data_IF_875918319967
#
_entry.id   IF_875918319967
#
_cell.length_a   1.000
_cell.length_b   1.000
_cell.length_c   1.000
_cell.angle_alpha   90.00
_cell.angle_beta   90.00
_cell.angle_gamma   90.00
#
_symmetry.space_group_name_H-M   'P 1'
#
loop_
_entity.id
_entity.type
_entity.pdbx_description
1 polymer ?
#
# COMPACT_ATOMS: atom_id res chain seq x y z
N UNK A 1 -2.42 -10.96 20.86
CA UNK A 1 -1.44 -9.84 20.79
C UNK A 1 -1.13 -9.38 19.81
N UNK A 2 -1.08 -7.95 20.41
CA UNK A 2 -1.12 -6.41 19.22
C UNK A 2 0.46 -6.24 19.06
N UNK A 3 0.64 -5.98 17.54
CA UNK A 3 1.74 -5.77 17.08
C UNK A 3 1.76 -4.54 16.27
N UNK A 4 3.13 -3.37 16.69
CA UNK A 4 3.17 -1.99 16.03
C UNK A 4 4.07 -2.08 15.27
N UNK A 5 3.79 -1.64 13.69
CA UNK A 5 4.46 -1.18 13.14
C UNK A 5 4.32 -0.05 12.76
N UNK A 6 6.05 0.48 12.30
CA UNK A 6 5.88 1.92 11.59
C UNK A 6 5.84 2.49 10.54
N UNK A 7 4.73 3.27 9.46
CA UNK A 7 4.08 3.16 8.20
C UNK A 7 4.91 4.78 7.69
N UNK A 8 5.11 4.88 6.71
CA UNK A 8 5.20 6.42 6.14
C UNK A 8 4.37 6.01 5.01
N UNK A 9 4.22 7.67 4.81
CA UNK A 9 2.56 7.78 3.73
C UNK A 9 3.33 9.29 3.15
N UNK A 10 3.28 8.86 1.37
CA UNK A 10 3.80 10.45 0.93
C UNK A 10 2.37 10.79 0.68
N UNK A 11 2.12 11.81 0.31
CA UNK A 11 0.92 13.06 0.22
C UNK A 11 1.48 14.01 -0.32
N UNK A 12 0.24 14.69 -0.64
CA UNK A 12 0.46 16.64 -1.02
C UNK A 12 0.34 16.77 0.40
N UNK A 13 1.06 17.96 0.48
CA UNK A 13 1.03 18.87 1.88
C UNK A 13 -0.16 19.40 1.99
N UNK A 14 -1.17 19.33 1.39
CA UNK A 14 -2.36 20.31 1.70
C UNK A 14 -3.29 19.32 2.19
N UNK A 15 -3.19 18.36 2.08
CA UNK A 15 -3.75 17.07 3.13
C UNK A 15 -3.31 16.73 4.35
N UNK A 16 -2.60 16.88 4.68
CA UNK A 16 -1.50 16.66 6.10
C UNK A 16 -2.86 17.17 7.37
N UNK A 17 -3.47 18.64 7.35
CA UNK A 17 -4.45 18.77 8.41
C UNK A 17 -5.29 18.08 8.33
N UNK A 18 -6.29 17.43 7.18
CA UNK A 18 -7.24 16.82 7.38
C UNK A 18 -6.61 15.31 7.33
N UNK A 19 -5.62 14.84 7.32
CA UNK A 19 -5.29 13.00 7.72
C UNK A 19 -5.01 13.60 9.15
N UNK A 20 -4.35 14.43 10.26
CA UNK A 20 -4.27 14.62 11.51
C UNK A 20 -5.37 14.84 11.97
N UNK A 21 -6.73 15.38 11.16
CA UNK A 21 -7.88 15.42 12.20
C UNK A 21 -9.02 14.38 12.15
N UNK A 22 -8.71 13.67 10.77
CA UNK A 22 -9.69 12.61 10.62
C UNK A 22 -9.46 11.28 10.35
N UNK A 23 -7.77 10.84 10.32
CA UNK A 23 -7.32 9.62 9.79
C UNK A 23 -6.94 9.49 8.31
N UNK A 24 -6.14 8.47 7.65
CA UNK A 24 -6.33 8.23 6.11
C UNK A 24 -7.48 8.00 5.88
N UNK A 25 -7.73 8.03 4.46
CA UNK A 25 -8.74 7.69 3.94
C UNK A 25 -8.40 6.27 3.51
N UNK A 26 -9.08 5.12 3.41
CA UNK A 26 -8.90 3.56 2.68
C UNK A 26 -8.41 4.44 1.35
N UNK A 27 -7.83 3.60 0.48
CA UNK A 27 -7.67 3.39 -0.93
C UNK A 27 -8.25 2.08 -1.28
N UNK A 28 -9.41 2.63 -2.55
CA UNK A 28 -10.63 1.96 -2.82
C UNK A 28 -10.65 1.57 -4.45
N UNK A 29 -9.10 1.71 -4.78
CA UNK A 29 -9.32 1.70 -6.65
C UNK A 29 -9.10 0.38 -6.92
N UNK A 30 -9.29 0.12 -8.18
CA UNK A 30 -9.91 -0.81 -9.08
C UNK A 30 -8.11 -1.86 -9.36
N UNK A 31 -7.13 -1.30 -9.33
CA UNK A 31 -6.01 -1.65 -9.45
C UNK A 31 -4.75 -1.71 -8.08
N UNK A 32 -5.31 -1.50 -7.18
CA UNK A 32 -5.10 -1.56 -5.81
C UNK A 32 -4.12 -3.17 -5.95
N UNK A 33 -2.94 -2.83 -5.11
CA UNK A 33 -1.67 -4.12 -5.25
C UNK A 33 -2.39 -5.38 -4.21
N UNK A 34 -2.74 -4.67 -2.95
CA UNK A 34 -2.94 -5.53 -1.90
C UNK A 34 -4.38 -5.76 -1.64
N UNK A 35 -5.04 -5.56 -2.15
CA UNK A 35 -6.70 -5.19 -1.95
C UNK A 35 -7.01 -3.64 -1.55
N UNK A 36 -8.27 -3.25 -1.03
CA UNK A 36 -8.45 -2.25 -0.32
C UNK A 36 -8.09 -2.28 1.17
N UNK A 37 -7.64 -0.54 1.47
CA UNK A 37 -6.85 -0.16 2.88
C UNK A 37 -5.84 0.79 2.79
N UNK A 38 -5.20 1.30 3.42
CA UNK A 38 -4.27 2.50 3.84
C UNK A 38 -3.12 1.85 3.44
N UNK A 39 -2.53 2.26 3.00
CA UNK A 39 -0.89 2.14 2.25
C UNK A 39 0.29 2.65 2.55
N UNK A 40 1.47 2.19 3.47
CA UNK A 40 2.75 2.56 4.13
C UNK A 40 3.52 1.86 3.64
N UNK A 41 4.93 2.70 3.63
CA UNK A 41 6.13 1.83 3.42
C UNK A 41 6.59 1.28 4.90
N UNK A 42 7.18 0.57 4.91
CA UNK A 42 7.63 0.45 6.29
C UNK A 42 9.25 -0.70 6.38
N UNK A 43 9.54 -0.55 7.08
CA UNK A 43 11.01 -1.44 7.23
C UNK A 43 11.08 -2.57 6.77
N UNK A 44 12.20 -2.70 5.79
CA UNK A 44 12.47 -3.80 4.50
C UNK A 44 13.50 -3.65 3.82
N UNK A 45 13.26 -4.46 2.58
CA UNK A 45 13.59 -3.78 1.45
C UNK A 45 14.77 -2.99 1.50
N UNK A 46 14.29 -1.41 1.46
CA UNK A 46 14.63 -0.23 1.39
C UNK A 46 14.07 0.67 2.34
N UNK A 47 14.42 1.83 1.82
CA UNK A 47 14.51 3.23 3.07
C UNK A 47 12.47 3.32 3.12
N UNK A 48 12.07 3.15 3.80
CA UNK A 48 10.91 3.41 3.73
C UNK A 48 10.20 5.00 3.48
N UNK A 49 10.79 6.06 4.46
CA UNK A 49 10.72 7.72 4.36
C UNK A 49 11.23 7.95 2.73
N UNK A 50 12.23 7.22 2.22
CA UNK A 50 12.88 7.66 0.45
C UNK A 50 11.78 7.05 -0.36
N UNK A 51 10.92 6.44 -0.03
CA UNK A 51 10.09 5.38 -1.03
C UNK A 51 9.17 6.23 -1.01
N UNK A 52 8.61 6.51 0.27
CA UNK A 52 7.46 7.99 0.45
C UNK A 52 7.40 9.04 -0.39
N UNK A 53 8.89 9.72 0.00
CA UNK A 53 9.09 11.25 -0.60
C UNK A 53 8.80 10.29 -1.82
N UNK A 54 9.54 9.40 -3.00
CA UNK A 54 9.69 9.29 -4.32
C UNK A 54 8.18 8.89 -4.81
N UNK A 55 7.37 8.25 -3.91
CA UNK A 55 5.65 7.94 -3.63
C UNK A 55 5.16 9.54 -4.44
N UNK A 56 4.65 10.15 -3.86
CA UNK A 56 4.91 11.74 -3.22
C UNK A 56 4.92 12.35 -4.78
N UNK A 57 6.13 12.55 -4.95
CA UNK A 57 6.44 13.08 -5.89
C UNK A 57 6.00 12.83 -7.38
N UNK A 58 5.49 11.67 -7.58
CA UNK A 58 5.27 10.44 -8.60
C UNK A 58 3.84 10.42 -9.08
N UNK A 59 3.33 10.68 -7.60
CA UNK A 59 1.68 10.88 -7.58
C UNK A 59 1.09 12.17 -8.20
N UNK A 60 2.28 13.44 -7.98
CA UNK A 60 1.90 14.77 -8.46
C UNK A 60 1.63 15.19 -9.80
N UNK A 61 2.10 14.14 -10.46
CA UNK A 61 2.08 14.11 -11.93
C UNK A 61 0.60 13.84 -12.49
N UNK A 62 0.03 14.28 -13.13
CA UNK A 62 -1.10 14.36 -13.53
C UNK A 62 -0.88 14.09 -15.15
N UNK A 63 -0.61 12.91 -16.15
CA UNK A 63 -0.13 12.50 -17.12
C UNK A 63 -1.49 12.99 -18.17
N UNK A 64 -2.77 13.04 -17.67
CA UNK A 64 -4.35 13.75 -18.41
C UNK A 64 -4.03 15.01 -19.27
N UNK A 65 -3.60 16.12 -17.89
CA UNK A 65 -3.72 17.38 -17.82
C UNK A 65 -1.83 17.84 -18.40
N UNK A 66 -0.85 16.62 -17.99
CA UNK A 66 0.56 17.41 -18.15
C UNK A 66 0.87 18.17 -17.16
N UNK A 67 0.33 18.26 -15.87
CA UNK A 67 0.49 19.59 -15.02
C UNK A 67 1.05 18.38 -13.71
N UNK A 68 1.33 19.29 -12.77
CA UNK A 68 1.09 18.45 -11.29
C UNK A 68 -0.03 19.03 -10.60
N UNK A 69 -0.98 18.13 -10.18
CA UNK A 69 -2.06 18.63 -9.29
C UNK A 69 -1.57 19.19 -7.71
N UNK A 70 -0.75 18.97 -7.33
CA UNK A 70 0.21 19.89 -5.98
C UNK A 70 1.92 19.99 -6.54
N UNK A 71 2.46 20.62 -5.96
CA UNK A 71 3.62 21.73 -5.94
C UNK A 71 4.75 21.10 -4.40
N UNK A 72 4.22 20.79 -3.61
CA UNK A 72 4.57 20.64 -2.35
C UNK A 72 3.90 19.04 -1.56
N UNK A 73 5.06 18.53 -1.76
CA UNK A 73 5.01 16.69 -0.43
C UNK A 73 4.67 17.25 0.70
N UNK A 74 4.55 16.37 1.28
CA UNK A 74 4.68 16.10 2.66
C UNK A 74 5.16 14.32 2.83
N UNK A 75 6.10 13.66 3.97
CA UNK A 75 5.92 12.12 4.65
C UNK A 75 5.36 12.20 6.09
N UNK A 76 4.52 11.39 5.82
CA UNK A 76 3.75 11.23 7.40
C UNK A 76 4.12 10.25 8.01
N UNK A 77 4.80 9.98 9.08
CA UNK A 77 5.33 8.66 10.21
C UNK A 77 4.16 8.38 10.62
N UNK A 78 3.59 7.14 10.91
CA UNK A 78 2.39 7.05 11.80
C UNK A 78 2.77 5.69 12.44
N UNK A 79 1.86 4.91 13.44
CA UNK A 79 2.08 3.85 13.93
C UNK A 79 0.85 3.17 13.54
N UNK A 80 1.19 1.53 13.15
CA UNK A 80 0.13 0.86 13.24
C UNK A 80 -0.06 -0.27 14.55
N UNK A 81 -1.42 -0.35 14.90
CA UNK A 81 -1.46 -1.43 16.21
C UNK A 81 -2.53 -2.36 15.92
N UNK A 82 -1.89 -3.67 15.12
CA UNK A 82 -2.98 -4.59 14.58
C UNK A 82 -2.71 -5.72 15.49
N UNK A 83 -4.00 -6.95 14.87
CA UNK A 83 -3.96 -7.71 15.93
C UNK A 83 -3.52 -9.28 15.19
N UNK A 84 -3.98 -9.26 13.67
CA UNK A 84 -4.21 -9.85 12.86
C UNK A 84 -3.52 -9.65 11.61
N UNK A 85 -2.07 -10.42 10.97
CA UNK A 85 -1.16 -9.82 10.01
C UNK A 85 -1.07 -11.04 9.11
N UNK A 86 -1.21 -10.80 7.96
CA UNK A 86 -0.48 -11.34 6.69
C UNK A 86 0.87 -11.21 6.34
N UNK A 87 2.18 -11.55 6.98
CA UNK A 87 3.39 -10.73 6.33
C UNK A 87 3.70 -12.02 5.22
N UNK A 88 3.85 -11.98 4.55
CA UNK A 88 4.44 -12.41 2.82
C UNK A 88 5.88 -11.92 2.53
N UNK A 89 6.04 -11.34 3.59
CA UNK A 89 7.95 -11.26 3.15
C UNK A 89 8.73 -12.53 4.06
N UNK A 90 7.43 -12.98 4.51
CA UNK A 90 8.57 -14.71 5.85
C UNK A 90 7.94 -15.78 4.48
N UNK A 91 8.91 -16.57 4.79
CA UNK A 91 8.37 -17.68 4.20
C UNK A 91 7.03 -18.86 4.18
N UNK A 92 6.70 -18.32 5.57
CA UNK A 92 5.68 -19.10 6.46
C UNK A 92 4.20 -18.15 5.60
N UNK A 93 4.32 -16.89 6.02
CA UNK A 93 3.40 -16.41 5.28
C UNK A 93 3.02 -16.14 3.83
N UNK A 94 4.26 -16.23 2.92
CA UNK A 94 3.57 -17.11 1.96
C UNK A 94 2.83 -18.42 1.52
N UNK A 95 3.77 -19.21 1.96
CA UNK A 95 3.17 -20.91 2.12
C UNK A 95 1.71 -20.33 2.68
N UNK A 96 1.17 -19.75 3.61
CA UNK A 96 -0.28 -19.55 3.94
C UNK A 96 -0.94 -19.17 2.90
N UNK A 97 -0.41 -17.54 2.28
CA UNK A 97 -0.67 -16.98 1.50
C UNK A 97 -1.22 -18.19 -0.26
N UNK A 98 -0.37 -18.50 -0.54
CA UNK A 98 -0.47 -20.14 -1.91
C UNK A 98 -1.52 -20.81 -1.05
N UNK A 99 -1.79 -21.64 0.16
CA UNK A 99 -2.62 -22.12 0.34
C UNK A 99 -3.98 -21.81 0.45
N UNK A 100 -4.11 -20.45 0.67
CA UNK A 100 -5.51 -20.10 1.02
C UNK A 100 -6.12 -19.38 -0.81
N UNK A 101 -5.09 -19.30 -1.17
CA UNK A 101 -5.25 -18.75 -2.50
C UNK A 101 -5.62 -19.75 -3.75
N UNK A 102 -5.40 -21.17 -3.21
CA UNK A 102 -5.69 -22.34 -4.25
C UNK A 102 -7.21 -22.82 -3.64
N UNK A 103 -7.30 -22.79 -2.44
CA UNK A 103 -8.64 -22.42 -1.76
C UNK A 103 -9.98 -21.79 -2.21
N UNK A 104 -9.19 -20.76 -2.18
CA UNK A 104 -9.93 -19.57 -2.53
C UNK A 104 -10.75 -19.75 -4.33
N UNK A 105 -9.73 -19.98 -5.42
CA UNK A 105 -9.99 -19.76 -6.43
C UNK A 105 -10.75 -20.91 -6.74
N UNK A 106 -10.83 -22.22 -6.01
CA UNK A 106 -11.57 -23.13 -6.04
C UNK A 106 -13.50 -23.13 -5.87
N UNK A 107 -13.45 -22.30 -4.55
CA UNK A 107 -14.76 -21.92 -4.25
C UNK A 107 -15.01 -20.73 -4.68
N UNK A 108 -14.42 -19.68 -5.34
CA UNK A 108 -15.06 -18.50 -6.10
C UNK A 108 -14.36 -18.93 -7.30
N UNK A 109 -14.42 -19.63 -8.10
CA UNK A 109 -14.49 -19.65 -9.47
C UNK A 109 -15.31 -18.92 -10.51
N UNK A 110 -16.21 -18.89 -10.07
CA UNK A 110 -17.27 -17.65 -10.47
C UNK A 110 -16.30 -16.18 -10.92
N UNK A 111 -15.82 -16.17 -10.25
CA UNK A 111 -15.35 -14.42 -10.13
C UNK A 111 -13.90 -14.72 -11.18
N UNK A 112 -13.34 -15.77 -11.29
CA UNK A 112 -12.28 -16.21 -11.58
C UNK A 112 -12.16 -16.82 -13.26
N UNK A 113 -13.26 -16.71 -13.54
CA UNK A 113 -13.26 -16.75 -14.93
C UNK A 113 -12.80 -16.57 -16.38
N UNK A 114 -13.17 -17.02 -17.34
CA UNK A 114 -11.60 -16.97 -18.58
C UNK A 114 -11.84 -15.34 -19.24
N UNK A 115 -12.96 -14.86 -19.00
CA UNK A 115 -13.37 -13.69 -19.86
C UNK A 115 -13.33 -12.25 -18.17
N UNK A 116 -13.02 -12.54 -17.61
CA UNK A 116 -12.65 -11.21 -16.34
C UNK A 116 -11.82 -10.32 -16.90
N UNK A 117 -11.53 -9.42 -16.08
CA UNK A 117 -10.82 -8.03 -16.42
C UNK A 117 -9.48 -8.70 -15.32
N UNK A 118 -8.01 -9.37 -15.64
CA UNK A 118 -7.17 -10.17 -14.99
C UNK A 118 -6.39 -8.83 -14.44
N UNK A 119 -6.39 -7.92 -14.60
CA UNK A 119 -6.14 -6.45 -13.89
C UNK A 119 -6.25 -6.26 -12.51
N UNK A 120 -7.84 -6.47 -12.00
CA UNK A 120 -8.10 -6.56 -11.08
C UNK A 120 -8.03 -7.74 -10.47
N UNK A 121 -7.64 -9.01 -10.33
CA UNK A 121 -7.32 -9.90 -9.99
C UNK A 121 -6.95 -9.83 -8.43
N UNK A 122 -5.49 -9.59 -8.42
CA UNK A 122 -4.63 -9.30 -7.31
C UNK A 122 -5.31 -8.42 -6.18
N UNK A 123 -6.00 -7.54 -6.67
CA UNK A 123 -7.14 -6.82 -5.75
C UNK A 123 -8.43 -7.92 -5.07
N UNK A 124 -8.61 -8.25 -6.11
CA UNK A 124 -9.59 -9.52 -5.47
C UNK A 124 -8.81 -10.38 -5.04
N UNK A 125 -8.68 -11.22 -5.18
CA UNK A 125 -7.59 -12.27 -4.16
C UNK A 125 -7.31 -11.70 -2.89
N UNK A 126 -6.53 -10.45 -2.62
CA UNK A 126 -6.13 -9.82 -1.53
C UNK A 126 -7.06 -9.41 -0.39
N UNK A 127 -8.76 -9.29 -1.16
CA UNK A 127 -9.95 -8.56 -0.61
C UNK A 127 -10.54 -10.18 0.18
N UNK A 128 -10.56 -11.19 -0.67
CA UNK A 128 -10.80 -12.66 -0.42
C UNK A 128 -9.86 -13.07 1.21
N UNK A 129 -8.44 -12.88 0.70
CA UNK A 129 -7.69 -13.24 1.50
C UNK A 129 -7.66 -12.24 2.78
N UNK A 130 -7.67 -11.08 2.85
CA UNK A 130 -8.11 -10.32 4.06
C UNK A 130 -9.52 -10.71 4.63
N UNK A 131 -10.53 -10.40 4.42
CA UNK A 131 -11.58 -11.13 5.04
C UNK A 131 -11.58 -12.79 5.14
N UNK A 132 -11.43 -13.17 4.81
CA UNK A 132 -11.17 -14.61 5.16
C UNK A 132 -10.27 -15.32 6.73
N UNK A 133 -9.14 -14.35 6.81
CA UNK A 133 -8.49 -14.15 7.68
C UNK A 133 -8.59 -13.65 8.62
N UNK A 134 -9.73 -12.36 8.57
CA UNK A 134 -9.93 -11.27 9.34
C UNK A 134 -8.65 -10.31 9.61
N UNK A 135 -8.40 -10.08 8.80
CA UNK A 135 -6.67 -9.50 8.96
C UNK A 135 -7.13 -7.95 9.05
N UNK A 136 -6.07 -7.07 10.33
CA UNK A 136 -6.33 -5.67 10.10
C UNK A 136 -4.84 -5.11 8.98
N UNK A 137 -3.78 -6.23 8.87
CA UNK A 137 -2.81 -5.71 7.91
C UNK A 137 -2.19 -6.65 7.36
N UNK A 138 -1.55 -6.45 6.34
CA UNK A 138 -0.82 -6.80 5.22
C UNK A 138 0.66 -6.39 5.11
N UNK A 139 1.76 -7.43 4.89
CA UNK A 139 3.10 -6.99 5.22
C UNK A 139 3.31 -7.40 3.79
N UNK A 140 3.68 -6.61 2.81
CA UNK A 140 4.50 -7.34 1.43
C UNK A 140 5.65 -7.06 0.51
N UNK A 141 6.57 -7.58 -0.12
CA UNK A 141 7.44 -6.72 -1.09
C UNK A 141 6.81 -6.65 -2.00
N UNK A 142 6.91 -5.33 -2.73
CA UNK A 142 6.27 -4.90 -3.77
C UNK A 142 7.81 -3.79 -4.83
N UNK A 143 7.51 -4.48 -5.88
CA UNK A 143 8.29 -3.23 -6.68
C UNK A 143 7.56 -2.00 -7.62
N UNK A 144 7.73 -0.99 -6.80
CA UNK A 144 7.26 0.52 -7.23
C UNK A 144 8.22 1.39 -7.88
N UNK A 145 7.87 1.70 -8.98
CA UNK A 145 8.52 2.15 -9.60
C UNK A 145 9.10 3.80 -9.44
N UNK A 146 10.43 4.20 -9.25
CA UNK A 146 11.07 5.20 -9.15
C UNK A 146 10.53 6.38 -10.24
N UNK A 147 10.74 7.77 -10.66
CA UNK A 147 10.78 8.31 -11.25
C UNK A 147 11.28 8.13 -12.88
N UNK A 148 12.90 7.54 -12.89
CA UNK A 148 13.33 7.55 -13.57
C UNK A 148 13.11 5.75 -14.45
N UNK A 149 12.26 5.17 -13.71
CA UNK A 149 11.96 3.75 -13.94
C UNK A 149 10.65 3.92 -14.46
N UNK A 150 9.95 4.77 -14.19
CA UNK A 150 8.14 5.35 -15.13
C UNK A 150 8.58 6.06 -16.33
N UNK A 151 9.87 7.19 -16.62
CA UNK A 151 10.02 7.32 -17.94
C UNK A 151 10.68 6.64 -18.49
N UNK A 152 11.46 5.32 -18.46
CA UNK A 152 12.08 4.34 -18.81
C UNK A 152 11.08 3.75 -19.27
N UNK A 153 9.73 3.19 -18.95
CA UNK A 153 9.10 1.79 -18.80
C UNK A 153 9.48 0.42 -18.32
N UNK A 154 10.61 0.58 -17.24
CA UNK A 154 11.39 -0.58 -16.57
C UNK A 154 9.79 -1.29 -16.17
N UNK A 155 9.97 -2.85 -16.01
CA UNK A 155 9.36 -3.65 -15.13
C UNK A 155 10.33 -4.52 -14.64
N UNK A 156 9.76 -4.84 -13.50
CA UNK A 156 10.72 -6.16 -12.79
C UNK A 156 9.97 -6.88 -11.44
N UNK A 157 10.08 -8.21 -11.88
CA UNK A 157 9.71 -9.29 -10.73
C UNK A 157 10.30 -8.90 -9.69
N UNK A 158 11.44 -8.41 -9.50
CA UNK A 158 12.08 -8.35 -8.30
C UNK A 158 12.18 -6.78 -7.80
N UNK A 159 11.32 -7.44 -6.01
CA UNK A 159 10.58 -6.08 -5.52
C UNK A 159 11.70 -5.00 -4.96
N UNK A 160 11.88 -4.07 -4.99
CA UNK A 160 12.40 -2.90 -4.27
C UNK A 160 12.25 -1.84 -2.95
N UNK A 161 10.64 -2.43 -2.78
CA UNK A 161 10.02 -1.79 -1.35
C UNK A 161 9.13 -2.84 -0.40
N UNK A 162 9.13 -2.42 0.55
CA UNK A 162 8.34 -3.35 1.77
C UNK A 162 7.15 -2.38 2.19
N UNK A 163 5.53 -2.80 1.92
CA UNK A 163 4.74 -2.05 2.21
C UNK A 163 3.59 -2.84 3.28
N UNK A 164 3.24 -2.07 4.27
CA UNK A 164 2.51 -2.48 5.11
C UNK A 164 0.76 -1.65 4.14
N UNK A 165 -0.39 -2.78 4.05
CA UNK A 165 -1.48 -2.22 3.99
C UNK A 165 -2.27 -2.36 4.92
N UNK A 166 -3.03 -1.49 5.77
CA UNK A 166 -3.65 -1.59 6.68
C UNK A 166 -4.60 -1.66 6.37
N UNK A 167 -5.73 -2.57 7.13
CA UNK A 167 -7.21 -3.17 6.37
C UNK A 167 -8.36 -2.21 7.36
N UNK A 168 -8.37 -1.85 8.39
CA UNK A 168 -8.68 -1.39 9.23
C UNK A 168 -8.49 0.00 9.88
N UNK A 169 -9.34 1.08 9.56
CA UNK A 169 -8.13 2.58 9.73
C UNK A 169 -8.32 2.98 11.11
N UNK A 170 -9.28 2.18 12.15
CA UNK A 170 -8.86 2.29 13.14
C UNK A 170 -7.95 1.45 13.84
N UNK A 171 -6.93 0.93 13.49
CA UNK A 171 -5.80 0.21 13.58
C UNK A 171 -4.62 1.43 13.29
N UNK A 172 -4.49 2.52 12.73
CA UNK A 172 -3.96 3.39 12.44
C UNK A 172 -3.93 4.66 13.99
N UNK A 173 -2.77 4.85 14.60
CA UNK A 173 -2.78 5.36 15.66
C UNK A 173 -3.03 7.46 15.27
N UNK A 174 -4.15 7.99 15.33
CA UNK A 174 -3.97 9.49 14.91
C UNK A 174 -3.09 10.27 15.59
N UNK A 175 -2.94 9.46 16.51
CA UNK A 175 -1.87 10.32 17.37
C UNK A 175 -0.42 10.69 17.73
N UNK A 176 -0.51 9.32 16.65
CA UNK A 176 1.28 9.33 15.86
C UNK A 176 1.14 9.84 14.72
N UNK A 177 0.57 10.30 14.50
CA UNK A 177 0.70 10.70 12.52
C UNK A 177 1.69 11.72 13.03
N UNK A 178 2.89 12.12 12.55
CA UNK A 178 3.76 12.87 12.17
C UNK A 178 4.78 13.30 11.11
N UNK A 179 4.43 14.79 10.67
CA UNK A 179 5.10 15.04 9.63
C UNK A 179 6.68 14.98 9.96
N UNK A 180 7.02 14.26 9.00
CA UNK A 180 8.97 13.31 9.76
C UNK A 180 9.65 14.29 8.07
N UNK A 181 8.85 14.68 6.79
CA UNK A 181 9.66 15.39 6.05
C UNK A 181 8.81 15.91 4.87
N UNK A 182 9.16 17.01 4.21
CA UNK A 182 8.29 17.93 3.32
C UNK A 182 9.58 18.28 2.35
N UNK A 183 8.67 19.01 1.05
CA UNK A 183 9.55 20.00 0.19
C UNK A 183 8.79 19.65 -0.72
N UNK A 184 9.66 20.13 -2.31
CA UNK A 184 8.87 20.59 -3.06
C UNK A 184 9.15 19.59 -4.28
N UNK A 185 7.84 19.40 -4.88
CA UNK A 185 7.98 18.15 -6.08
C UNK A 185 9.22 18.38 -7.38
N UNK A 186 9.35 19.66 -7.49
CA UNK A 186 10.00 19.39 -8.50
C UNK A 186 11.79 20.28 -8.63
#
# INVERSE_FOLDING_TARGET
MTYEFTGFHGTDAGNVSNIQKYNFAESRNDDEWLGYGVYFFTGGISCPEGNAIEWAKNQAFNKDTRSYDYEEFAVLKVKANVNSVLDTTTMEGLTAFNQLRDALIEKHDSYFKMNRNVFCDDRFMWNLVSQTMKLDAIIHNLYIKDKTQRLKKIRSNVPNTTVLCVKVADSIDINSIEVVNEGRVV
#
